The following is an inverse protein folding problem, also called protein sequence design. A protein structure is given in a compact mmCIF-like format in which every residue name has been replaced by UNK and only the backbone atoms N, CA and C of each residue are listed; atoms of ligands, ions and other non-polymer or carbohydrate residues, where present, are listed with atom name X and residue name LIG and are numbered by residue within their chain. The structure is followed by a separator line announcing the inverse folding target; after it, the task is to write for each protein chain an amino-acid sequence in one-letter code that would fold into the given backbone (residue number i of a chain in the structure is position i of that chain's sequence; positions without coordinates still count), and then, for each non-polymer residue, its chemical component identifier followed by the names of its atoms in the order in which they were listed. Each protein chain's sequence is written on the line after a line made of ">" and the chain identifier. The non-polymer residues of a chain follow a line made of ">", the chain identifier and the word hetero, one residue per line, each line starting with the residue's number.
data_IF_323310189866
#
_entry.id   IF_323310189866
#
_cell.length_a   1.000
_cell.length_b   1.000
_cell.length_c   1.000
_cell.angle_alpha   90.00
_cell.angle_beta   90.00
_cell.angle_gamma   90.00
#
_symmetry.space_group_name_H-M   'P 1'
#
loop_
_entity.id
_entity.type
_entity.pdbx_description
1 polymer ?
#
# COMPACT_ATOMS: atom_id res chain seq x y z
N UNK A 1 4.80 -23.76 -16.75
CA UNK A 1 4.33 -23.56 -15.43
C UNK A 1 5.94 -23.09 -14.58
N UNK A 2 6.07 -22.40 -14.05
CA UNK A 2 7.48 -22.07 -13.09
C UNK A 2 6.76 -22.61 -11.62
N UNK A 3 8.03 -22.56 -11.09
CA UNK A 3 7.70 -23.28 -9.63
C UNK A 3 8.60 -22.12 -9.06
N UNK A 4 8.00 -21.54 -7.71
CA UNK A 4 9.59 -20.95 -7.05
C UNK A 4 9.73 -21.66 -5.97
N UNK A 5 11.04 -21.90 -6.06
CA UNK A 5 11.44 -22.56 -4.68
C UNK A 5 10.66 -21.73 -3.40
N UNK A 6 11.69 -22.58 -2.43
CA UNK A 6 11.20 -22.64 -0.72
C UNK A 6 11.13 -21.02 -0.56
N UNK A 7 12.46 -20.18 -0.59
CA UNK A 7 12.51 -18.76 -0.31
C UNK A 7 11.78 -17.89 -0.99
N UNK A 8 12.01 -17.92 -2.46
CA UNK A 8 11.01 -17.08 -3.20
C UNK A 8 9.65 -17.35 -2.59
N UNK A 9 8.98 -18.27 -2.48
CA UNK A 9 7.83 -18.84 -1.90
C UNK A 9 7.60 -18.19 -0.63
N UNK A 10 8.61 -18.36 0.11
CA UNK A 10 8.23 -17.26 1.36
C UNK A 10 8.49 -16.16 1.51
N UNK A 11 8.88 -15.76 1.05
CA UNK A 11 9.20 -14.04 0.48
C UNK A 11 8.03 -13.50 0.12
N UNK A 12 7.03 -14.28 -1.20
CA UNK A 12 6.08 -13.81 -1.69
C UNK A 12 4.79 -13.70 -0.86
N UNK A 13 4.94 -15.05 0.04
CA UNK A 13 3.52 -15.24 0.98
C UNK A 13 3.54 -14.36 2.11
N UNK A 14 4.98 -14.43 2.65
CA UNK A 14 5.55 -12.90 3.46
C UNK A 14 4.85 -11.73 3.39
N UNK A 15 5.18 -11.45 2.09
CA UNK A 15 5.00 -9.76 1.49
C UNK A 15 3.42 -9.88 1.13
N UNK A 16 2.96 -10.75 0.88
CA UNK A 16 0.86 -10.99 0.77
C UNK A 16 0.98 -10.48 2.03
N UNK A 17 0.97 -11.31 3.12
CA UNK A 17 0.04 -11.70 4.12
C UNK A 17 0.53 -10.00 5.45
N UNK A 18 1.47 -9.88 5.18
CA UNK A 18 2.52 -8.72 6.26
C UNK A 18 1.89 -7.15 5.19
N UNK A 19 1.41 -7.27 4.07
CA UNK A 19 1.15 -5.79 3.35
C UNK A 19 0.10 -4.94 3.75
N UNK A 20 -0.14 -4.31 4.16
CA UNK A 20 -1.24 -3.25 4.81
C UNK A 20 -2.25 -3.45 3.69
N UNK A 21 -3.76 -3.63 3.95
CA UNK A 21 -4.68 -3.95 3.07
C UNK A 21 -6.03 -3.07 4.10
N UNK A 22 -6.90 -2.98 3.97
CA UNK A 22 -8.10 -2.39 4.21
C UNK A 22 -8.04 -1.01 4.73
N UNK A 23 -8.83 -0.15 5.61
CA UNK A 23 -8.54 0.63 6.57
C UNK A 23 -7.79 0.52 7.54
N UNK A 24 -6.56 1.57 6.92
CA UNK A 24 -5.51 1.75 8.04
C UNK A 24 -5.25 2.66 9.17
N UNK A 25 -6.19 3.49 8.65
CA UNK A 25 -6.30 5.39 9.77
C UNK A 25 -7.86 6.22 9.21
N UNK A 26 -8.74 5.52 10.74
CA UNK A 26 -9.83 6.52 10.78
C UNK A 26 -9.48 8.06 10.97
N UNK A 27 -10.78 9.06 10.70
CA UNK A 27 -10.33 10.21 10.78
C UNK A 27 -10.41 10.80 11.93
N UNK A 28 -9.79 11.62 12.93
CA UNK A 28 -9.93 12.04 13.93
C UNK A 28 -10.47 13.43 13.84
N UNK A 29 -11.12 13.85 12.78
CA UNK A 29 -11.59 14.96 12.15
C UNK A 29 -12.87 14.71 12.20
N UNK A 30 -13.74 14.04 11.74
CA UNK A 30 -14.69 13.82 10.80
C UNK A 30 -15.32 12.14 11.50
N UNK A 31 -15.85 12.12 12.68
CA UNK A 31 -16.52 11.40 12.54
C UNK A 31 -17.20 9.97 11.33
N UNK A 32 -16.72 8.51 11.75
CA UNK A 32 -16.95 7.67 10.99
C UNK A 32 -16.86 7.93 9.31
N UNK A 33 -15.33 7.96 9.17
CA UNK A 33 -14.59 8.97 7.90
C UNK A 33 -13.17 8.28 7.60
N UNK A 34 -13.04 7.18 6.71
CA UNK A 34 -11.94 6.70 6.85
C UNK A 34 -10.99 8.45 5.92
N UNK A 35 -9.58 7.89 6.85
CA UNK A 35 -8.64 8.99 6.28
C UNK A 35 -7.59 8.23 5.66
N UNK A 36 -7.31 6.84 5.69
CA UNK A 36 -6.40 6.55 5.30
C UNK A 36 -6.94 5.06 4.73
N UNK A 37 -6.84 4.08 3.74
CA UNK A 37 -6.84 2.94 2.74
C UNK A 37 -5.89 2.28 1.89
N UNK A 38 -5.68 1.06 1.76
CA UNK A 38 -4.90 0.38 1.20
C UNK A 38 -5.89 -0.43 0.77
N UNK A 39 -5.60 -0.95 -0.71
CA UNK A 39 -6.21 -2.29 -1.35
C UNK A 39 -5.57 -2.59 -2.15
N UNK A 40 -4.87 -4.26 -2.01
CA UNK A 40 -3.92 -4.95 -2.94
C UNK A 40 -5.01 -5.75 -3.79
N UNK A 41 -5.21 -4.39 -5.04
CA UNK A 41 -5.98 -5.23 -5.86
C UNK A 41 -5.84 -6.43 -7.28
N UNK A 42 -4.44 -6.60 -7.39
CA UNK A 42 -3.71 -7.18 -8.30
C UNK A 42 -2.75 -7.96 -7.75
N UNK A 43 -2.77 -8.98 -8.21
CA UNK A 43 -1.51 -10.16 -8.00
C UNK A 43 -1.45 -10.79 -9.65
N UNK A 44 -0.45 -10.76 -10.20
CA UNK A 44 0.02 -11.74 -11.65
C UNK A 44 1.24 -11.59 -11.54
N UNK A 45 1.66 -12.88 -12.25
CA UNK A 45 3.12 -13.20 -12.80
C UNK A 45 2.95 -13.37 -14.32
N UNK A 46 3.77 -12.64 -14.89
CA UNK A 46 4.07 -12.77 -16.08
C UNK A 46 5.54 -12.97 -16.69
N UNK A 47 6.19 -13.42 -17.67
CA UNK A 47 7.85 -12.79 -17.90
C UNK A 47 8.28 -13.00 -16.91
N UNK A 48 8.51 -14.07 -15.91
CA UNK A 48 9.45 -14.49 -14.99
C UNK A 48 9.32 -13.41 -13.80
N UNK A 49 8.96 -12.17 -13.69
CA UNK A 49 8.43 -11.24 -12.82
C UNK A 49 6.93 -11.39 -11.64
N UNK A 50 6.58 -11.66 -10.49
CA UNK A 50 5.42 -11.27 -9.99
C UNK A 50 5.60 -9.90 -9.53
N UNK A 51 3.98 -9.80 -9.93
CA UNK A 51 3.97 -8.00 -10.03
C UNK A 51 2.43 -7.91 -8.59
N UNK A 52 2.63 -6.94 -7.47
CA UNK A 52 1.65 -6.67 -6.70
C UNK A 52 1.26 -5.77 -6.71
N UNK A 53 0.17 -5.02 -7.40
CA UNK A 53 -0.43 -3.48 -7.20
C UNK A 53 -1.19 -2.90 -6.07
N UNK A 54 -0.97 -1.80 -5.93
CA UNK A 54 -2.05 -1.39 -4.58
C UNK A 54 -2.40 -0.20 -4.28
N UNK A 55 -3.47 0.07 -4.65
CA UNK A 55 -3.91 1.58 -3.95
C UNK A 55 -4.02 2.05 -2.88
N UNK A 56 -3.10 2.87 -3.01
CA UNK A 56 -3.24 4.46 -0.96
C UNK A 56 -4.22 5.45 -1.63
N UNK A 57 -4.89 5.04 -0.73
CA UNK A 57 -6.28 6.55 -0.81
C UNK A 57 -5.74 6.84 0.58
N UNK A 58 -5.66 8.46 0.58
CA UNK A 58 -5.52 8.90 1.89
C UNK A 58 -5.75 10.29 1.79
N UNK A 59 -6.26 11.18 2.62
CA UNK A 59 -6.62 12.50 2.57
C UNK A 59 -5.53 13.18 3.17
N UNK A 60 -4.39 12.56 3.64
CA UNK A 60 -3.08 13.71 4.29
C UNK A 60 -2.19 12.88 3.71
N UNK A 61 -1.41 13.78 2.98
CA UNK A 61 0.44 13.44 2.40
C UNK A 61 0.79 12.83 2.92
N UNK A 62 1.17 12.95 4.31
CA UNK A 62 2.00 12.81 5.19
C UNK A 62 1.10 11.10 5.67
N UNK A 63 0.10 10.66 5.74
CA UNK A 63 -0.33 9.70 5.82
C UNK A 63 0.42 8.67 4.72
N UNK A 64 -0.12 8.84 3.45
CA UNK A 64 -0.06 8.01 2.22
C UNK A 64 1.76 7.90 2.58
N UNK A 65 2.36 8.87 2.86
CA UNK A 65 3.91 8.57 2.60
C UNK A 65 4.44 7.52 3.70
N UNK A 66 3.49 7.47 4.66
CA UNK A 66 3.77 6.78 6.09
C UNK A 66 3.37 5.18 5.58
N UNK A 67 2.71 5.05 4.37
CA UNK A 67 1.92 3.66 4.17
C UNK A 67 3.31 3.98 2.69
N UNK A 68 3.73 4.50 2.13
CA UNK A 68 4.56 4.31 1.12
C UNK A 68 6.00 3.81 1.85
N UNK A 69 6.38 4.39 3.04
CA UNK A 69 7.43 3.85 3.50
C UNK A 69 7.46 2.45 4.46
N UNK A 70 6.39 2.06 4.65
CA UNK A 70 5.76 0.98 5.19
C UNK A 70 6.20 -0.01 4.14
N UNK A 71 5.88 -0.02 3.03
CA UNK A 71 5.40 -0.83 1.70
C UNK A 71 7.29 -0.98 1.66
N UNK A 72 7.85 0.05 1.00
CA UNK A 72 9.09 -0.12 0.70
C UNK A 72 10.26 -0.52 1.96
N UNK A 73 9.81 -0.92 2.96
CA UNK A 73 10.48 -1.19 4.08
C UNK A 73 10.23 -3.15 3.93
N UNK A 74 8.99 -3.12 3.54
CA UNK A 74 8.38 -4.43 3.28
C UNK A 74 8.77 -5.25 1.95
N UNK A 75 8.87 -4.53 1.56
CA UNK A 75 9.76 -4.45 -0.21
C UNK A 75 11.15 -5.00 0.32
N UNK A 76 11.67 -4.31 0.67
CA UNK A 76 13.22 -4.22 1.04
C UNK A 76 13.67 -6.04 2.16
N UNK A 77 12.27 -6.38 2.95
CA UNK A 77 12.44 -7.02 3.64
C UNK A 77 12.65 -8.65 2.79
N UNK A 78 11.28 -8.53 2.19
CA UNK A 78 11.16 -9.56 1.28
C UNK A 78 11.78 -9.89 -0.50
N UNK A 79 12.23 -8.73 -0.34
CA UNK A 79 13.47 -8.77 -1.48
C UNK A 79 12.71 -8.17 -3.34
N UNK A 80 11.17 -7.39 -2.61
CA UNK A 80 10.59 -7.06 -3.53
C UNK A 80 11.45 -5.29 -3.77
N UNK A 81 10.92 -5.24 -5.43
CA UNK A 81 11.34 -3.51 -5.53
C UNK A 81 10.05 -2.85 -5.76
N UNK A 82 9.84 -1.97 -5.34
CA UNK A 82 8.73 -0.81 -5.25
C UNK A 82 8.78 0.51 -6.18
N UNK A 83 7.96 0.40 -7.50
CA UNK A 83 7.17 1.80 -8.18
C UNK A 83 5.93 2.09 -7.49
N UNK A 84 6.26 4.33 -6.95
CA UNK A 84 4.71 4.28 -6.58
C UNK A 84 5.08 5.28 -7.81
N UNK A 85 3.38 5.24 -8.61
CA UNK A 85 3.07 6.24 -9.53
C UNK A 85 1.78 6.88 -8.84
N UNK A 86 0.91 7.26 -10.14
CA UNK A 86 -0.50 8.03 -10.13
C UNK A 86 -0.58 9.02 -9.01
N UNK A 87 0.47 9.81 -8.51
CA UNK A 87 0.16 10.86 -7.48
C UNK A 87 -1.01 11.46 -8.00
N UNK A 88 -1.76 12.10 -7.22
CA UNK A 88 -2.85 12.91 -6.87
C UNK A 88 -2.66 13.80 -5.95
N UNK A 89 -3.39 14.93 -5.69
CA UNK A 89 -3.81 16.03 -4.75
C UNK A 89 -4.93 15.50 -4.08
N UNK A 90 -4.88 15.65 -2.74
CA UNK A 90 -6.41 15.55 -1.86
C UNK A 90 -6.90 16.88 -2.14
N UNK A 91 -8.25 17.16 -2.05
CA UNK A 91 -9.17 18.14 -1.58
C UNK A 91 -8.96 18.81 -0.13
N UNK A 92 -8.40 19.36 0.20
CA UNK A 92 -8.12 20.29 1.66
C UNK A 92 -9.38 20.86 2.10
N UNK A 93 -10.12 20.05 3.18
CA UNK A 93 -10.78 21.17 3.98
C UNK A 93 -10.66 22.12 4.70
N UNK A 94 -10.82 23.21 4.29
CA UNK A 94 -10.73 24.65 5.25
C UNK A 94 -11.92 24.63 6.29
N UNK A 95 -11.69 24.46 7.67
CA UNK A 95 -12.63 24.65 8.65
C UNK A 95 -12.60 26.40 8.65
N UNK A 96 -14.03 26.86 8.71
CA UNK A 96 -14.43 28.05 8.65
C UNK A 96 -14.40 28.45 10.15
N UNK A 97 -13.49 29.50 10.25
CA UNK A 97 -13.39 29.62 12.09
C UNK A 97 -14.64 30.36 12.13
N UNK A 98 -15.11 29.67 13.56
CA UNK A 98 -16.19 29.78 14.64
C UNK A 98 -16.13 31.09 14.91
#
# INVERSE_FOLDING_TARGET
>A
MRVFDNSENKNIIDYVNLSPVDVVIMSNIFENLVDTSVNLGEIFFEDNVITVVQDIRSNFKTQQNFIICKLEKLASYTGFEIEATGYYTNWKYKKIPS
#
